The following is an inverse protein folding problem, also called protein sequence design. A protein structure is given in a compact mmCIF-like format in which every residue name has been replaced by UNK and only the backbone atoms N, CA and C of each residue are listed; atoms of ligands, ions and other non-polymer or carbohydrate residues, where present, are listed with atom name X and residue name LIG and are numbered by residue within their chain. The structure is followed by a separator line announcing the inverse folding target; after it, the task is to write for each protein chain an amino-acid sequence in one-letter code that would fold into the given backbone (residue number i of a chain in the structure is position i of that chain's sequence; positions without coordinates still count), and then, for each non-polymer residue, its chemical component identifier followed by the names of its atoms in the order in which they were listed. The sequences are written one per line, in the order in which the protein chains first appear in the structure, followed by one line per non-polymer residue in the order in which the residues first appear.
data_IF_842259005108
#
_entry.id   IF_842259005108
#
_cell.length_a   1.000
_cell.length_b   1.000
_cell.length_c   1.000
_cell.angle_alpha   90.00
_cell.angle_beta   90.00
_cell.angle_gamma   90.00
#
_symmetry.space_group_name_H-M   'P 1'
#
loop_
_entity.id
_entity.type
_entity.pdbx_description
1 polymer ?
#
# COMPACT_ATOMS: atom_id res chain seq x y z
N UNK A 1 25.95 -6.06 13.26
CA UNK A 1 24.94 -6.73 12.08
C UNK A 1 23.65 -6.29 12.41
N UNK A 2 23.37 -6.55 13.07
CA UNK A 2 21.59 -6.03 13.41
C UNK A 2 21.66 -4.09 13.25
N UNK A 3 22.75 -3.52 14.32
CA UNK A 3 22.97 -2.19 14.26
C UNK A 3 23.22 -1.91 12.47
N UNK A 4 23.91 -2.72 11.96
CA UNK A 4 23.94 -1.92 10.73
C UNK A 4 22.98 -2.00 9.85
N UNK A 5 22.69 -3.11 10.40
CA UNK A 5 20.80 -3.30 9.43
C UNK A 5 20.10 -2.30 9.52
N UNK A 6 19.93 -1.82 10.67
CA UNK A 6 18.84 -0.91 11.29
C UNK A 6 19.50 0.27 11.25
N UNK A 7 20.18 0.83 11.24
CA UNK A 7 21.01 2.62 11.25
C UNK A 7 22.04 2.69 9.74
N UNK A 8 22.33 1.66 8.88
CA UNK A 8 22.67 1.89 7.43
C UNK A 8 22.21 0.92 6.77
N UNK A 9 21.81 -0.04 6.60
CA UNK A 9 20.63 -0.72 5.68
C UNK A 9 19.60 -0.07 5.35
N UNK A 10 18.60 0.10 6.02
CA UNK A 10 17.31 0.48 6.17
C UNK A 10 17.53 2.02 5.51
N UNK A 11 18.54 2.73 5.78
CA UNK A 11 17.86 4.21 5.60
C UNK A 11 18.63 4.28 3.98
N UNK A 12 19.65 3.07 4.07
CA UNK A 12 19.89 3.23 2.39
C UNK A 12 18.67 2.62 1.44
N UNK A 13 18.05 1.71 1.52
CA UNK A 13 16.97 1.01 1.33
C UNK A 13 15.88 1.82 0.94
N UNK A 14 15.67 2.71 1.98
CA UNK A 14 14.38 3.64 1.89
C UNK A 14 14.85 4.77 0.88
N UNK A 15 16.20 5.10 0.69
CA UNK A 15 16.43 6.68 0.18
C UNK A 15 16.79 5.77 -1.59
N UNK A 16 16.46 4.43 -1.82
CA UNK A 16 16.91 3.55 -3.42
C UNK A 16 15.13 3.81 -3.90
N UNK A 17 15.44 4.33 -5.36
CA UNK A 17 14.70 3.95 -5.82
C UNK A 17 14.04 2.74 -6.97
N UNK A 18 14.52 1.89 -6.70
CA UNK A 18 14.72 0.50 -6.81
C UNK A 18 13.80 -0.50 -6.15
N UNK A 19 12.32 -0.37 -6.11
CA UNK A 19 11.42 -1.42 -5.67
C UNK A 19 11.61 -2.82 -6.26
N UNK A 20 12.69 -3.07 -6.85
CA UNK A 20 12.49 -4.40 -7.24
C UNK A 20 13.31 -5.12 -6.54
N UNK A 21 14.32 -4.50 -6.80
CA UNK A 21 15.86 -4.49 -5.86
C UNK A 21 14.99 -4.80 -4.46
N UNK A 22 14.75 -4.02 -3.77
CA UNK A 22 13.88 -3.89 -2.50
C UNK A 22 13.07 -5.09 -2.13
N UNK A 23 12.28 -4.93 -3.04
CA UNK A 23 11.69 -6.38 -3.00
C UNK A 23 12.80 -7.73 -3.05
N UNK A 24 13.60 -7.93 -3.93
CA UNK A 24 14.37 -9.24 -3.64
C UNK A 24 15.42 -9.61 -2.53
N UNK A 25 15.65 -8.24 -2.17
CA UNK A 25 16.71 -7.78 -0.90
C UNK A 25 15.52 -8.52 0.10
N UNK A 26 14.51 -8.11 0.60
CA UNK A 26 13.40 -8.64 1.64
C UNK A 26 13.00 -9.77 1.77
N UNK A 27 12.73 -10.56 -0.01
CA UNK A 27 12.32 -11.44 0.39
C UNK A 27 13.17 -12.77 0.73
N UNK A 28 14.90 -12.16 0.54
CA UNK A 28 15.60 -13.25 0.73
C UNK A 28 16.62 -12.89 2.13
N UNK A 29 16.70 -11.68 2.39
CA UNK A 29 17.45 -11.66 3.74
C UNK A 29 16.31 -11.70 5.14
N UNK A 30 15.19 -11.53 4.71
CA UNK A 30 14.31 -11.53 6.01
C UNK A 30 14.28 -13.18 6.65
N UNK A 31 14.59 -14.32 5.83
CA UNK A 31 14.73 -15.28 7.13
C UNK A 31 16.65 -15.16 7.58
N UNK A 32 17.35 -14.49 6.92
CA UNK A 32 18.61 -14.16 7.30
C UNK A 32 18.77 -13.26 8.59
N UNK A 33 17.84 -12.22 8.31
CA UNK A 33 18.17 -11.64 9.64
C UNK A 33 17.47 -11.84 10.97
N UNK A 34 15.81 -12.71 10.51
CA UNK A 34 15.08 -13.11 11.50
C UNK A 34 15.99 -14.87 12.70
N UNK A 35 17.07 -15.63 11.52
CA UNK A 35 17.48 -16.06 12.31
C UNK A 35 18.57 -15.65 13.39
N UNK A 36 18.70 -14.24 13.79
CA UNK A 36 19.74 -13.66 14.94
C UNK A 36 18.73 -13.85 16.83
N UNK A 37 17.52 -14.19 16.19
CA UNK A 37 16.30 -14.23 17.13
C UNK A 37 16.91 -15.87 17.90
N UNK A 38 18.00 -16.60 17.05
CA UNK A 38 18.37 -17.68 17.88
C UNK A 38 19.40 -16.98 18.91
N UNK A 39 20.68 -16.08 18.70
CA UNK A 39 21.69 -16.14 19.13
C UNK A 39 21.36 -15.08 20.15
N UNK A 40 20.65 -13.75 19.55
CA UNK A 40 20.13 -12.42 20.42
C UNK A 40 18.92 -12.32 20.64
N UNK A 41 18.34 -11.43 21.01
CA UNK A 41 17.25 -10.52 21.44
C UNK A 41 16.04 -10.51 19.36
N UNK A 42 14.91 -10.87 19.29
CA UNK A 42 14.48 -10.76 17.86
C UNK A 42 14.29 -9.77 17.57
N UNK A 43 14.61 -9.52 16.25
CA UNK A 43 15.28 -8.33 15.53
C UNK A 43 13.55 -7.68 15.28
N UNK A 44 12.44 -7.38 15.96
CA UNK A 44 10.96 -7.17 15.67
C UNK A 44 11.06 -6.09 14.54
N UNK A 45 11.65 -5.09 14.97
CA UNK A 45 11.46 -3.38 14.45
C UNK A 45 11.42 -3.59 13.20
N UNK A 46 13.08 -4.73 12.39
CA UNK A 46 13.32 -4.81 11.21
C UNK A 46 12.04 -5.90 10.53
N UNK A 47 11.54 -6.93 11.28
CA UNK A 47 10.37 -7.31 10.80
C UNK A 47 9.48 -6.98 10.32
N UNK A 48 9.07 -5.85 11.00
CA UNK A 48 7.97 -5.19 10.44
C UNK A 48 8.04 -4.76 9.00
N UNK A 49 8.87 -3.87 9.05
CA UNK A 49 9.31 -2.96 7.80
C UNK A 49 9.54 -4.76 6.53
N UNK A 50 10.89 -5.20 6.67
CA UNK A 50 10.49 -6.38 5.76
C UNK A 50 9.82 -7.23 5.67
N UNK A 51 8.78 -7.66 6.44
CA UNK A 51 7.25 -8.30 6.30
C UNK A 51 6.29 -7.76 5.71
N UNK A 52 5.91 -5.93 5.41
CA UNK A 52 5.53 -5.36 5.13
C UNK A 52 6.08 -5.15 3.23
N UNK A 53 7.44 -5.18 3.29
CA UNK A 53 8.01 -4.77 1.84
C UNK A 53 7.75 -6.38 0.64
N UNK A 54 8.25 -7.23 1.57
CA UNK A 54 7.68 -8.93 1.35
C UNK A 54 6.31 -8.99 0.87
N UNK A 55 5.15 -8.61 1.76
CA UNK A 55 4.15 -8.59 1.65
C UNK A 55 3.64 -7.68 -0.09
N UNK A 56 3.96 -6.51 -0.42
CA UNK A 56 3.43 -5.81 -0.92
C UNK A 56 4.36 -6.21 -2.23
N UNK A 57 5.65 -6.68 -2.03
CA UNK A 57 6.34 -7.61 -3.78
C UNK A 57 5.43 -8.65 -3.99
N UNK A 58 4.62 -9.15 -3.08
CA UNK A 58 3.52 -10.54 -3.83
C UNK A 58 2.42 -10.30 -4.41
N UNK A 59 1.58 -8.94 -3.29
CA UNK A 59 0.91 -7.86 -4.22
C UNK A 59 1.14 -7.38 -5.34
N UNK A 60 2.17 -7.35 -5.70
CA UNK A 60 2.46 -6.82 -7.08
C UNK A 60 2.67 -8.02 -8.00
N UNK A 61 2.95 -9.39 -7.44
CA UNK A 61 2.90 -10.25 -7.96
C UNK A 61 1.78 -10.87 -8.56
N UNK A 62 0.46 -10.41 -7.59
CA UNK A 62 -0.70 -11.02 -7.75
C UNK A 62 -1.42 -9.99 -8.73
N UNK A 63 -1.43 -8.22 -8.39
CA UNK A 63 -1.96 -7.73 -9.37
C UNK A 63 -1.90 -7.81 -11.21
N UNK A 64 -0.33 -8.98 -11.19
CA UNK A 64 -0.23 -9.19 -12.82
C UNK A 64 -1.00 -10.39 -13.00
N UNK A 65 -1.63 -11.47 -12.21
CA UNK A 65 -2.46 -12.67 -12.12
C UNK A 65 -4.31 -11.82 -12.06
N UNK A 66 -4.40 -10.55 -11.53
CA UNK A 66 -5.52 -9.74 -11.70
C UNK A 66 -5.58 -9.03 -13.47
N UNK A 67 -4.86 -8.53 -13.57
CA UNK A 67 -4.88 -8.09 -15.18
C UNK A 67 -4.23 -9.49 -16.47
N UNK A 68 -4.19 -10.44 -15.74
CA UNK A 68 -4.36 -11.85 -16.54
C UNK A 68 -5.99 -12.37 -16.69
N UNK A 69 -6.47 -12.07 -15.59
CA UNK A 69 -7.73 -12.13 -15.05
C UNK A 69 -8.86 -11.20 -15.83
N UNK A 70 -8.42 -10.13 -15.65
CA UNK A 70 -9.91 -9.26 -16.48
C UNK A 70 -9.16 -9.44 -18.18
N UNK A 71 -8.33 -9.08 -18.59
CA UNK A 71 -8.10 -9.67 -19.94
C UNK A 71 -8.64 -10.95 -20.48
N UNK A 72 -8.63 -11.90 -19.62
CA UNK A 72 -9.13 -12.77 -20.06
C UNK A 72 -10.56 -12.89 -19.87
N UNK A 73 -11.34 -12.43 -18.67
CA UNK A 73 -12.69 -11.82 -19.15
C UNK A 73 -13.08 -11.07 -20.11
N UNK A 74 -12.46 -10.22 -20.42
CA UNK A 74 -12.65 -9.40 -21.65
C UNK A 74 -12.83 -9.83 -23.08
N UNK A 75 -11.74 -10.98 -22.97
CA UNK A 75 -11.49 -11.81 -23.91
C UNK A 75 -12.89 -13.54 -24.29
N UNK A 76 -13.45 -13.30 -23.57
CA UNK A 76 -14.35 -14.31 -22.74
C UNK A 76 -13.87 -15.54 -22.86
N UNK A 77 -12.66 -15.59 -22.53
CA UNK A 77 -12.03 -17.03 -21.91
C UNK A 77 -12.27 -17.29 -20.76
N UNK A 78 -12.75 -18.05 -20.23
CA UNK A 78 -13.22 -18.35 -18.67
C UNK A 78 -12.28 -19.29 -18.22
N UNK A 79 -11.91 -20.06 -18.84
CA UNK A 79 -10.73 -21.10 -18.70
C UNK A 79 -9.81 -20.36 -18.07
N UNK A 80 -9.10 -19.62 -18.52
CA UNK A 80 -8.16 -18.89 -18.19
C UNK A 80 -8.29 -17.78 -17.04
N UNK A 81 -9.13 -17.13 -17.05
CA UNK A 81 -9.84 -16.21 -15.91
C UNK A 81 -9.72 -16.95 -14.20
N UNK A 82 -10.70 -18.18 -14.84
CA UNK A 82 -10.28 -19.05 -13.56
C UNK A 82 -9.25 -19.12 -13.43
N UNK A 83 -8.07 -19.42 -13.61
CA UNK A 83 -6.91 -20.05 -13.33
C UNK A 83 -5.91 -18.61 -12.45
N UNK A 84 -6.60 -17.75 -13.97
CA UNK A 84 -5.82 -16.14 -13.35
C UNK A 84 -6.35 -16.04 -12.13
N UNK A 85 -7.09 -15.93 -11.35
CA UNK A 85 -7.91 -15.30 -10.28
C UNK A 85 -7.66 -16.68 -8.98
N UNK A 86 -7.49 -18.17 -9.04
CA UNK A 86 -7.44 -18.77 -8.33
C UNK A 86 -5.63 -18.25 -8.06
N UNK A 87 -4.61 -18.13 -9.05
CA UNK A 87 -3.16 -17.69 -8.85
C UNK A 87 -3.58 -16.55 -8.02
N UNK A 88 -4.12 -15.59 -8.44
CA UNK A 88 -4.10 -14.28 -7.51
C UNK A 88 -3.97 -14.32 -6.74
N UNK A 89 -5.64 -15.25 -6.10
CA UNK A 89 -6.21 -15.26 -4.67
C UNK A 89 -4.63 -16.03 -4.09
N UNK A 90 -4.33 -17.37 -4.36
CA UNK A 90 -2.65 -17.50 -3.85
C UNK A 90 -1.98 -16.59 -3.46
N UNK A 91 -1.78 -15.61 -4.38
CA UNK A 91 -0.50 -14.45 -3.94
C UNK A 91 -0.84 -13.55 -3.07
N UNK A 92 -2.58 -13.09 -2.96
CA UNK A 92 -3.05 -12.16 -1.97
C UNK A 92 -3.11 -13.13 -0.14
N UNK A 93 -3.27 -14.58 -0.26
CA UNK A 93 -3.21 -14.97 1.01
C UNK A 93 -2.22 -15.09 1.20
N UNK A 94 -0.80 -14.98 0.78
CA UNK A 94 0.55 -15.10 0.72
C UNK A 94 0.85 -13.88 1.47
N UNK A 95 0.34 -13.05 1.03
CA UNK A 95 1.23 -11.38 1.38
C UNK A 95 0.19 -11.34 2.31
N UNK A 96 -1.15 -11.34 2.81
CA UNK A 96 -1.72 -11.31 3.86
C UNK A 96 -1.08 -12.12 5.14
N UNK A 97 -0.35 -13.57 4.59
CA UNK A 97 0.46 -13.79 5.98
C UNK A 97 1.52 -13.40 6.10
N UNK A 98 1.98 -12.43 4.71
CA UNK A 98 3.71 -11.81 5.24
C UNK A 98 3.04 -10.69 5.84
N UNK A 99 2.15 -9.53 5.49
CA UNK A 99 1.62 -8.56 7.01
C UNK A 99 1.29 -9.00 7.77
N UNK A 100 0.70 -9.91 8.03
CA UNK A 100 0.18 -10.27 9.67
C UNK A 100 1.16 -10.41 10.37
N UNK A 101 2.11 -11.16 9.60
CA UNK A 101 3.21 -11.80 10.18
C UNK A 101 4.45 -10.23 10.79
N UNK A 102 4.35 -9.43 9.92
CA UNK A 102 4.54 -7.96 10.53
C UNK A 102 3.88 -6.89 11.49
N UNK A 103 2.85 -6.96 11.39
CA UNK A 103 1.65 -6.68 12.21
C UNK A 103 1.83 -6.89 13.64
N UNK A 104 2.21 -8.53 13.33
CA UNK A 104 2.52 -8.82 14.76
C UNK A 104 4.25 -8.86 15.69
N UNK A 105 4.89 -8.50 14.29
CA UNK A 105 6.13 -7.85 14.99
C UNK A 105 6.03 -6.29 15.53
N UNK A 106 4.93 -5.88 15.32
CA UNK A 106 4.87 -4.73 15.85
C UNK A 106 4.21 -5.02 17.14
N UNK A 107 3.36 -5.58 17.86
CA UNK A 107 2.84 -5.79 18.44
C UNK A 107 4.15 -6.64 19.74
N UNK A 108 5.02 -7.28 19.40
CA UNK A 108 6.25 -7.77 19.83
C UNK A 108 7.08 -6.63 20.16
N UNK A 109 7.21 -5.99 19.28
CA UNK A 109 8.38 -4.91 19.62
C UNK A 109 8.04 -3.61 20.29
N UNK A 110 6.61 -3.35 20.06
CA UNK A 110 6.27 -2.11 20.47
C UNK A 110 5.25 -2.30 22.19
N UNK A 111 4.20 -2.25 21.32
CA UNK A 111 2.44 -2.70 21.99
C UNK A 111 1.71 -3.00 20.85
N UNK A 112 0.71 -3.88 21.45
CA UNK A 112 -0.48 -4.01 20.57
C UNK A 112 -1.08 -2.35 20.43
N UNK A 113 -1.56 -2.25 18.77
CA UNK A 113 -2.52 -1.21 18.31
C UNK A 113 -3.92 -0.95 19.39
N UNK A 114 -4.59 0.51 19.41
CA UNK A 114 -5.36 0.61 19.70
C UNK A 114 -5.52 0.49 21.57
N UNK A 115 -4.79 0.26 22.26
CA UNK A 115 -4.59 0.37 23.75
C UNK A 115 -3.96 2.04 24.10
N UNK A 116 -3.43 1.64 25.26
CA UNK A 116 -2.24 3.49 25.57
C UNK A 116 -1.13 3.46 24.41
N UNK A 117 -1.01 4.43 23.91
CA UNK A 117 0.22 5.15 22.96
C UNK A 117 1.44 4.73 23.91
N UNK A 118 2.12 3.76 22.91
CA UNK A 118 3.80 3.63 23.13
C UNK A 118 4.57 4.50 23.50
N UNK A 119 5.24 5.16 24.60
CA UNK A 119 6.09 5.76 24.47
C UNK A 119 7.73 5.93 23.09
N UNK A 120 7.46 6.60 21.88
CA UNK A 120 8.36 6.74 21.37
C UNK A 120 9.66 7.37 21.75
N UNK A 121 11.12 6.78 21.08
CA UNK A 121 12.00 7.08 22.12
C UNK A 121 12.88 8.09 20.62
N UNK A 122 12.50 7.71 19.85
CA UNK A 122 12.53 8.52 18.33
C UNK A 122 11.94 8.05 17.32
N UNK A 123 12.27 9.28 16.21
CA UNK A 123 11.21 9.03 15.22
C UNK A 123 11.33 8.00 14.16
N UNK A 124 11.99 6.79 13.83
CA UNK A 124 12.79 5.38 13.66
C UNK A 124 11.33 4.66 15.10
N UNK A 125 10.90 4.70 15.69
CA UNK A 125 9.98 4.11 16.05
C UNK A 125 8.67 5.01 15.91
N UNK A 126 8.10 5.49 15.91
CA UNK A 126 7.21 6.13 15.22
C UNK A 126 6.87 5.60 13.39
N UNK A 127 7.74 5.73 13.03
CA UNK A 127 8.21 4.79 11.66
C UNK A 127 7.68 3.51 11.51
N UNK A 128 8.88 2.93 12.45
CA UNK A 128 8.22 1.60 12.35
C UNK A 128 6.74 1.09 12.94
N UNK A 129 6.13 2.07 13.94
CA UNK A 129 4.77 1.80 14.41
C UNK A 129 3.59 2.30 12.75
N UNK A 130 4.13 3.50 12.22
CA UNK A 130 3.05 3.33 11.18
C UNK A 130 2.96 2.03 10.18
N UNK A 131 4.59 1.84 9.83
CA UNK A 131 4.35 0.69 8.75
C UNK A 131 4.11 -1.03 9.58
N UNK A 132 3.85 -0.67 10.84
CA UNK A 132 2.99 -1.85 11.57
C UNK A 132 1.75 -1.89 11.34
N UNK A 133 1.10 -0.57 11.46
CA UNK A 133 -0.34 -0.57 11.26
C UNK A 133 -0.86 -0.58 9.63
N UNK A 134 0.27 -0.01 8.86
CA UNK A 134 0.24 -0.84 7.48
C UNK A 134 -0.12 -1.95 7.31
N UNK A 135 1.06 -2.97 7.82
CA UNK A 135 0.56 -4.23 7.84
C UNK A 135 -0.79 -4.90 8.31
N UNK A 136 -1.14 -4.34 9.07
CA UNK A 136 -2.83 -4.87 9.84
C UNK A 136 -3.74 -4.23 8.52
N UNK A 137 -3.51 -3.63 8.32
CA UNK A 137 -3.91 -3.01 7.19
C UNK A 137 -4.50 -3.88 6.03
N UNK A 138 -3.09 -3.66 5.29
CA UNK A 138 -2.74 -4.92 3.82
C UNK A 138 -3.01 -6.07 4.21
N UNK A 139 -2.27 -6.44 5.44
CA UNK A 139 -3.11 -7.75 5.51
C UNK A 139 -4.88 -8.26 5.46
N UNK A 140 -5.62 -7.56 6.16
CA UNK A 140 -6.97 -7.42 6.16
C UNK A 140 -7.65 -7.37 4.77
N UNK A 141 -7.05 -6.37 3.57
CA UNK A 141 -7.32 -6.16 2.51
C UNK A 141 -6.96 -7.69 1.98
N UNK A 142 -5.77 -7.55 1.67
CA UNK A 142 -5.23 -8.98 1.29
C UNK A 142 -6.02 -10.32 1.40
N UNK A 143 -6.32 -10.70 2.64
CA UNK A 143 -7.20 -11.84 3.24
C UNK A 143 -8.32 -11.97 2.47
N UNK A 144 -9.09 -10.31 2.68
CA UNK A 144 -10.60 -10.47 2.14
C UNK A 144 -10.57 -10.77 0.43
N UNK A 145 -9.59 -10.29 -0.15
CA UNK A 145 -9.53 -10.26 -1.74
C UNK A 145 -8.83 -12.11 -2.06
N UNK A 146 -8.36 -12.35 -1.40
CA UNK A 146 -7.83 -13.97 -1.04
C UNK A 146 -8.98 -14.67 -1.03
N UNK A 147 -10.19 -14.28 -0.51
CA UNK A 147 -11.29 -15.16 0.03
C UNK A 147 -11.10 -15.89 1.55
N UNK A 148 -10.22 -15.05 2.53
CA UNK A 148 -10.01 -15.66 4.08
C UNK A 148 -8.82 -16.83 3.92
N UNK A 149 -7.85 -17.18 2.99
CA UNK A 149 -7.10 -18.07 3.12
C UNK A 149 -6.05 -17.72 4.13
N UNK A 150 -5.87 -16.52 4.52
CA UNK A 150 -4.58 -15.97 5.76
C UNK A 150 -5.55 -16.02 7.15
N UNK A 151 -6.62 -15.99 6.81
CA UNK A 151 -7.55 -15.53 8.29
C UNK A 151 -7.44 -14.73 9.22
N UNK A 152 -7.01 -13.87 8.93
CA UNK A 152 -6.61 -12.83 9.22
C UNK A 152 -7.48 -12.32 10.51
N UNK A 153 -7.26 -11.92 11.78
CA UNK A 153 -8.22 -11.66 12.65
C UNK A 153 -8.59 -10.03 12.55
N UNK A 154 -10.15 -9.90 11.96
CA UNK A 154 -11.24 -8.23 11.54
C UNK A 154 -11.35 -7.74 12.60
N UNK A 155 -10.95 -7.60 13.85
CA UNK A 155 -10.57 -6.53 14.78
C UNK A 155 -9.43 -5.65 14.74
N UNK A 156 -8.31 -6.16 14.33
CA UNK A 156 -7.16 -5.40 13.51
C UNK A 156 -7.58 -3.89 12.70
N UNK A 157 -8.11 -4.16 12.34
CA UNK A 157 -8.81 -2.78 11.33
C UNK A 157 -9.03 -1.87 12.62
N UNK A 158 -9.93 -2.28 13.72
CA UNK A 158 -10.43 -1.21 14.49
C UNK A 158 -9.52 -1.03 15.85
N UNK A 159 -8.06 -1.76 15.94
CA UNK A 159 -6.81 -1.93 16.87
C UNK A 159 -6.34 -0.74 15.36
N UNK A 160 -5.74 -1.02 14.49
CA UNK A 160 -5.02 -0.41 13.69
C UNK A 160 -5.61 0.96 13.68
N UNK A 161 -6.93 1.23 13.61
CA UNK A 161 -7.18 2.82 13.23
C UNK A 161 -7.21 3.50 14.69
N UNK A 162 -7.37 2.74 15.80
CA UNK A 162 -7.24 3.47 17.13
C UNK A 162 -5.30 3.68 17.21
N UNK A 163 -4.47 2.57 16.76
CA UNK A 163 -3.31 3.24 17.12
C UNK A 163 -2.37 4.54 16.11
N UNK A 164 -3.14 4.65 14.72
CA UNK A 164 -3.02 5.80 14.44
C UNK A 164 -3.50 7.11 14.83
N UNK A 165 -4.16 7.25 15.92
CA UNK A 165 -4.17 8.50 16.85
C UNK A 165 -2.41 8.24 17.09
N UNK A 166 -1.72 7.73 17.73
CA UNK A 166 -0.49 8.01 18.36
C UNK A 166 0.20 8.39 17.26
N UNK A 167 0.36 9.05 16.70
CA UNK A 167 1.50 9.76 15.67
C UNK A 167 0.96 11.09 14.98
N UNK A 168 1.87 11.95 15.03
CA UNK A 168 1.45 13.40 14.43
C UNK A 168 1.10 13.02 12.97
N UNK A 169 0.19 13.64 13.00
CA UNK A 169 -0.42 13.50 11.52
C UNK A 169 -0.12 14.75 10.38
N UNK A 170 0.56 15.92 10.60
CA UNK A 170 1.85 16.91 9.90
C UNK A 170 2.89 15.84 9.59
N UNK A 171 3.81 15.73 10.96
CA UNK A 171 5.00 15.09 10.75
C UNK A 171 5.11 13.57 9.55
N UNK A 172 3.97 12.51 10.07
CA UNK A 172 3.84 11.67 8.83
C UNK A 172 2.80 12.05 7.88
N UNK A 173 2.86 12.51 7.26
CA UNK A 173 2.65 13.27 5.74
C UNK A 173 0.81 12.81 5.90
N UNK A 174 0.00 13.03 6.97
CA UNK A 174 -1.40 13.23 6.69
C UNK A 174 -1.72 11.50 6.78
N UNK A 175 -1.00 10.81 6.81
CA UNK A 175 -0.92 9.08 6.82
C UNK A 175 -1.51 8.28 7.57
N UNK A 176 -1.31 8.58 9.17
CA UNK A 176 -2.19 8.77 10.43
C UNK A 176 -3.75 9.19 10.36
N UNK A 177 -4.11 9.79 9.79
CA UNK A 177 -5.50 10.46 9.75
C UNK A 177 -6.19 9.66 8.03
N UNK A 178 -5.40 9.51 7.32
CA UNK A 178 -5.53 8.66 5.92
C UNK A 178 -6.23 7.12 6.61
N UNK A 179 -5.84 6.38 7.70
CA UNK A 179 -5.55 5.33 8.43
C UNK A 179 -7.06 5.24 9.18
N UNK A 180 -6.90 6.26 9.69
CA UNK A 180 -8.64 6.53 10.52
C UNK A 180 -9.72 6.63 9.71
N UNK A 181 -9.13 7.49 8.37
CA UNK A 181 -10.79 7.83 7.81
C UNK A 181 -10.89 6.25 6.85
N UNK A 182 -9.89 5.32 6.15
CA UNK A 182 -10.06 4.34 5.62
C UNK A 182 -10.67 3.09 6.74
N UNK A 183 -10.33 3.06 7.92
CA UNK A 183 -11.37 2.71 8.92
C UNK A 183 -12.46 2.57 9.02
N UNK A 184 -12.89 4.01 9.23
CA UNK A 184 -14.20 4.38 9.45
C UNK A 184 -15.36 4.40 8.75
N UNK A 185 -14.80 4.76 6.96
CA UNK A 185 -15.43 4.49 5.90
C UNK A 185 -15.45 2.79 5.74
N UNK A 186 -14.51 1.83 6.03
CA UNK A 186 -14.68 0.26 5.79
C UNK A 186 -15.88 -0.13 7.54
N UNK A 187 -16.01 0.21 8.17
CA UNK A 187 -16.45 0.20 9.39
C UNK A 187 -17.32 1.29 9.79
N UNK A 188 -18.61 1.20 9.33
CA UNK A 188 -19.62 2.78 9.47
C UNK A 188 -19.98 2.79 10.90
N UNK A 189 -20.09 3.69 11.42
CA UNK A 189 -20.75 3.96 12.69
C UNK A 189 -19.37 3.99 14.05
N UNK A 190 -18.26 3.94 13.98
CA UNK A 190 -17.07 3.88 14.48
C UNK A 190 -15.95 5.39 14.55
N UNK A 191 -17.01 6.56 13.58
CA UNK A 191 -16.03 7.62 13.23
C UNK A 191 -16.78 8.54 14.67
N UNK A 192 -15.99 9.55 14.45
CA UNK A 192 -16.35 10.74 15.88
C UNK A 192 -17.73 11.48 15.10
N UNK A 193 -17.95 11.90 16.09
CA UNK A 193 -20.03 12.19 15.81
C UNK A 193 -19.23 14.05 14.81
N UNK A 194 -18.22 14.41 15.27
CA UNK A 194 -17.29 15.48 14.62
C UNK A 194 -16.86 15.78 13.49
N UNK A 195 -16.69 14.17 12.95
CA UNK A 195 -15.60 14.04 11.95
C UNK A 195 -16.40 14.04 10.67
N UNK A 196 -15.98 14.16 9.44
CA UNK A 196 -16.54 13.38 8.38
C UNK A 196 -15.67 12.85 7.67
N UNK A 197 -15.59 11.26 7.71
CA UNK A 197 -14.28 10.65 7.11
C UNK A 197 -13.46 10.96 6.15
N UNK A 198 -14.64 10.71 4.49
CA UNK A 198 -14.46 11.66 3.26
C UNK A 198 -13.29 12.63 3.55
N UNK A 199 -13.90 13.70 4.26
CA UNK A 199 -13.12 14.85 4.30
C UNK A 199 -11.99 14.92 4.92
N UNK A 200 -11.92 13.66 6.05
CA UNK A 200 -10.45 13.58 6.79
C UNK A 200 -9.80 13.28 5.88
N UNK A 201 -10.23 12.57 5.13
CA UNK A 201 -9.29 11.20 3.76
C UNK A 201 -8.80 12.34 3.09
N UNK A 202 -9.50 13.08 2.48
CA UNK A 202 -9.26 14.81 1.48
C UNK A 202 -8.20 15.06 2.11
N UNK A 203 -8.22 15.70 3.19
CA UNK A 203 -7.25 16.93 3.97
C UNK A 203 -6.29 15.79 4.14
N UNK A 204 -5.90 14.59 4.57
CA UNK A 204 -4.58 13.85 4.87
C UNK A 204 -4.25 13.39 2.87
N UNK A 205 -4.41 13.65 1.70
CA UNK A 205 -4.03 13.33 1.09
C UNK A 205 -3.45 15.25 0.60
N UNK A 206 -4.14 16.06 0.91
CA UNK A 206 -3.46 17.35 0.46
C UNK A 206 -2.38 17.57 1.50
N UNK A 207 -2.64 16.63 2.82
CA UNK A 207 -0.76 17.11 3.74
C UNK A 207 0.16 16.47 3.05
N UNK A 208 -0.39 15.31 2.30
CA UNK A 208 0.86 14.47 2.19
C UNK A 208 1.44 15.46 0.21
N UNK A 209 0.02 15.90 -0.26
CA UNK A 209 0.79 16.25 -1.73
C UNK A 209 2.13 17.81 -1.13
N UNK A 210 1.32 18.52 -0.19
CA UNK A 210 2.42 19.80 0.18
C UNK A 210 3.56 19.31 0.55
N UNK A 211 3.86 17.84 1.31
CA UNK A 211 4.78 17.05 1.48
C UNK A 211 5.39 16.26 0.51
N UNK A 212 5.13 16.28 -0.62
CA UNK A 212 5.32 15.17 -1.34
C UNK A 212 5.84 14.05 -1.43
N UNK A 213 4.14 13.28 -0.54
CA UNK A 213 4.36 12.27 -0.27
C UNK A 213 2.16 11.32 -0.37
N UNK A 214 2.68 10.51 -1.16
CA UNK A 214 1.59 10.08 -1.42
C UNK A 214 0.73 8.30 -1.17
N UNK A 215 1.37 8.15 0.32
CA UNK A 215 0.71 7.19 0.72
C UNK A 215 -0.68 7.19 1.19
N UNK A 216 -0.99 8.43 1.41
CA UNK A 216 -2.19 8.65 1.51
C UNK A 216 -3.31 8.40 0.76
N UNK A 217 -2.81 9.11 -1.08
CA UNK A 217 -3.62 8.68 -2.24
C UNK A 217 -3.91 7.31 -2.43
N UNK A 218 -2.74 6.14 -1.82
CA UNK A 218 -3.23 4.76 -2.34
C UNK A 218 -4.14 4.55 -1.51
N UNK A 219 -4.10 4.72 -0.06
CA UNK A 219 -4.84 4.48 1.17
C UNK A 219 -6.37 4.77 0.24
N UNK A 220 -6.32 5.85 0.01
CA UNK A 220 -7.88 7.04 -0.67
C UNK A 220 -8.32 6.25 -2.20
N UNK A 221 -7.22 5.41 -2.96
CA UNK A 221 -7.94 5.06 -3.69
C UNK A 221 -8.09 3.62 -3.80
N UNK A 222 -7.74 2.81 -2.53
CA UNK A 222 -8.11 1.81 -1.97
C UNK A 222 -9.02 1.69 -1.82
N UNK A 223 -9.55 2.52 -0.68
CA UNK A 223 -10.82 3.09 -0.08
C UNK A 223 -11.92 2.79 -1.11
N UNK A 224 -12.43 3.82 -2.52
CA UNK A 224 -13.03 3.93 -3.15
C UNK A 224 -13.14 3.62 -4.13
N UNK A 225 -11.70 2.44 -4.35
CA UNK A 225 -12.33 1.04 -5.51
C UNK A 225 -13.09 -0.34 -4.54
N UNK A 226 -12.82 -0.42 -2.74
CA UNK A 226 -13.37 -1.45 -2.42
C UNK A 226 -15.03 -1.23 -2.00
N UNK A 227 -15.05 0.50 -2.35
CA UNK A 227 -16.62 0.99 -2.44
C UNK A 227 -17.27 0.67 -3.95
N UNK A 228 -16.44 0.79 -4.96
CA UNK A 228 -16.86 0.40 -6.49
C UNK A 228 -17.15 2.25 -6.94
N UNK A 229 -16.75 3.15 -5.95
CA UNK A 229 -16.73 4.34 -6.69
C UNK A 229 -15.75 4.59 -7.64
N UNK A 230 -15.84 4.41 -8.75
CA UNK A 230 -14.75 3.99 -9.57
C UNK A 230 -14.64 5.75 -9.91
N UNK A 231 -15.63 6.68 -10.40
CA UNK A 231 -15.04 8.02 -10.45
C UNK A 231 -14.59 8.70 -9.48
N UNK A 232 -14.48 8.48 -8.31
CA UNK A 232 -13.77 9.42 -7.40
C UNK A 232 -12.15 8.13 -7.35
N UNK A 233 -11.86 7.26 -7.72
CA UNK A 233 -10.88 6.37 -7.72
C UNK A 233 -10.28 7.11 -8.83
N UNK A 234 -10.71 7.76 -10.05
CA UNK A 234 -10.24 8.44 -11.35
C UNK A 234 -9.72 9.88 -10.76
N UNK A 235 -10.46 10.43 -10.11
CA UNK A 235 -10.08 11.58 -9.64
C UNK A 235 -8.82 11.87 -9.06
N UNK A 236 -8.80 10.80 -7.86
CA UNK A 236 -7.60 10.33 -7.09
C UNK A 236 -6.35 10.39 -8.10
N UNK A 237 -6.47 9.49 -9.01
CA UNK A 237 -5.43 9.13 -10.18
C UNK A 237 -5.21 10.41 -10.98
N UNK A 238 -6.19 11.18 -11.27
CA UNK A 238 -5.76 12.37 -12.01
C UNK A 238 -5.27 13.56 -10.89
N UNK A 239 -5.41 13.87 -9.76
CA UNK A 239 -4.65 14.46 -8.62
C UNK A 239 -3.37 13.80 -8.65
N UNK A 240 -3.11 12.96 -8.00
CA UNK A 240 -1.57 11.91 -7.89
C UNK A 240 -1.03 12.51 -9.30
N UNK A 241 -1.26 12.19 -10.19
CA UNK A 241 -0.99 12.22 -11.90
C UNK A 241 -0.12 13.46 -12.21
N UNK A 242 -0.77 14.91 -11.43
CA UNK A 242 -0.53 16.17 -11.71
C UNK A 242 0.53 16.98 -10.31
N UNK A 243 0.79 15.72 -9.91
CA UNK A 243 1.87 16.09 -8.38
C UNK A 243 3.12 16.39 -9.22
N UNK A 244 3.94 16.80 -7.99
CA UNK A 244 5.34 17.56 -8.67
C UNK A 244 6.44 16.42 -7.97
N UNK A 245 7.68 16.44 -8.02
CA UNK A 245 8.30 15.51 -7.25
C UNK A 245 8.65 16.13 -6.25
N UNK A 246 8.62 14.81 -5.10
CA UNK A 246 8.74 15.07 -4.13
C UNK A 246 9.62 16.15 -3.28
N UNK A 247 9.17 16.69 -2.63
CA UNK A 247 10.06 17.70 -1.36
C UNK A 247 11.55 16.79 -0.99
N UNK A 248 12.29 18.16 -1.28
CA UNK A 248 14.08 18.10 -0.77
C UNK A 248 14.25 16.98 0.47
N UNK A 249 12.95 17.50 1.47
CA UNK A 249 13.31 17.03 2.84
C UNK A 249 12.40 15.31 2.89
N UNK A 250 11.85 14.96 2.10
CA UNK A 250 11.27 13.29 2.25
C UNK A 250 12.25 12.48 1.39
N UNK A 251 13.36 12.87 0.54
CA UNK A 251 14.26 11.79 -0.03
C UNK A 251 14.83 10.58 0.61
N UNK A 252 14.61 10.81 1.86
CA UNK A 252 15.42 9.56 2.65
C UNK A 252 13.93 8.33 2.21
N UNK A 253 12.43 8.74 2.28
CA UNK A 253 11.53 8.27 2.18
C UNK A 253 11.15 7.48 0.54
N UNK A 254 12.49 8.10 -0.45
CA UNK A 254 11.55 7.52 -1.37
C UNK A 254 11.40 6.63 -2.03
N UNK A 255 11.60 5.07 -1.42
CA UNK A 255 11.32 4.31 -2.26
C UNK A 255 9.23 4.03 -1.71
N UNK A 256 9.01 4.97 -0.13
CA UNK A 256 7.61 4.53 -0.21
C UNK A 256 6.89 5.50 -1.40
N UNK A 257 7.39 6.52 -1.72
CA UNK A 257 6.66 7.33 -2.94
C UNK A 257 6.46 6.70 -4.27
N UNK A 258 7.60 5.80 -4.70
CA UNK A 258 7.85 4.44 -5.51
C UNK A 258 6.96 3.32 -5.31
N UNK A 259 6.38 2.92 -4.07
CA UNK A 259 5.91 2.31 -3.67
C UNK A 259 4.39 2.60 -4.26
N UNK A 260 3.70 3.72 -4.07
CA UNK A 260 2.99 4.19 -3.89
C UNK A 260 2.39 4.83 -5.74
N UNK A 261 4.04 5.41 -6.19
CA UNK A 261 3.33 5.12 -8.06
C UNK A 261 3.03 4.05 -9.06
N UNK A 262 3.79 2.31 -7.72
CA UNK A 262 3.32 1.16 -8.64
C UNK A 262 1.89 0.40 -7.95
N UNK A 263 1.51 1.38 -6.86
CA UNK A 263 0.35 1.15 -6.36
C UNK A 263 -0.62 1.76 -7.40
N UNK A 264 -0.55 3.13 -7.58
CA UNK A 264 -1.52 3.72 -8.08
C UNK A 264 -1.89 3.58 -9.90
N UNK A 265 -0.22 3.42 -10.07
CA UNK A 265 -0.21 2.84 -11.48
C UNK A 265 -1.03 1.00 -11.96
N UNK A 266 -1.02 0.35 -11.05
CA UNK A 266 -1.90 -0.94 -10.93
C UNK A 266 -3.21 -0.87 -10.53
N UNK A 267 -3.73 0.48 -9.89
CA UNK A 267 -5.06 0.33 -10.12
C UNK A 267 -5.56 1.32 -11.26
N UNK A 268 -4.65 2.33 -12.20
CA UNK A 268 -4.96 2.50 -13.24
C UNK A 268 -5.37 1.37 -14.03
N UNK A 269 -4.17 0.54 -14.44
CA UNK A 269 -3.91 -0.50 -15.16
C UNK A 269 -4.87 -1.53 -15.27
N UNK A 270 -5.69 -1.71 -14.29
CA UNK A 270 -6.89 -2.58 -13.42
C UNK A 270 -7.87 -1.61 -14.48
N UNK A 271 -8.37 -0.66 -14.01
CA UNK A 271 -9.45 -0.14 -14.55
C UNK A 271 -9.34 -0.07 -15.93
N UNK A 272 -7.94 0.57 -16.65
CA UNK A 272 -7.83 0.37 -17.85
C UNK A 272 -7.88 -0.64 -18.68
N UNK A 273 -7.82 -2.01 -18.03
CA UNK A 273 -8.03 -3.12 -18.35
C UNK A 273 -9.42 -4.19 -18.21
N UNK A 274 -10.06 -3.97 -17.54
CA UNK A 274 -11.45 -4.20 -17.27
C UNK A 274 -12.34 -2.98 -18.39
N UNK A 275 -12.24 -1.88 -18.60
CA UNK A 275 -12.93 -1.25 -19.48
C UNK A 275 -12.59 -1.97 -21.18
N UNK A 276 -11.39 -1.89 -21.34
CA UNK A 276 -10.53 -1.80 -22.72
C UNK A 276 -9.69 -3.00 -23.15
N UNK A 277 -9.58 -3.75 -21.99
CA UNK A 277 -8.56 -5.42 -22.39
C UNK A 277 -7.33 -5.03 -21.96
N UNK A 278 -6.72 -3.81 -22.17
CA UNK A 278 -5.62 -3.40 -22.21
C UNK A 278 -5.06 -2.52 -20.90
N UNK A 279 -3.86 -2.65 -20.90
CA UNK A 279 -3.28 -1.77 -19.54
C UNK A 279 -3.42 -0.39 -19.70
N UNK A 280 -3.34 0.67 -18.82
CA UNK A 280 -2.83 2.49 -19.00
C UNK A 280 -1.78 2.33 -19.80
N UNK A 281 -1.93 2.78 -20.84
CA UNK A 281 -1.10 3.34 -22.11
C UNK A 281 0.45 3.98 -21.51
N UNK A 282 1.43 3.89 -22.28
CA UNK A 282 2.71 4.64 -21.39
C UNK A 282 2.36 5.85 -21.21
N UNK A 283 3.22 6.53 -19.92
CA UNK A 283 2.85 7.96 -19.80
C UNK A 283 1.39 8.31 -19.33
N UNK A 284 0.05 7.65 -19.32
CA UNK A 284 -1.20 7.94 -19.38
C UNK A 284 -1.70 7.92 -18.40
N UNK A 285 -1.07 7.66 -16.93
CA UNK A 285 -1.80 7.65 -15.64
C UNK A 285 -2.01 9.00 -15.50
N UNK A 286 -3.75 8.94 -15.36
CA UNK A 286 -4.57 10.29 -14.72
C UNK A 286 -5.12 10.87 -16.27
N UNK A 287 -5.11 9.49 -17.08
CA UNK A 287 -6.09 10.07 -17.92
C UNK A 287 -6.90 8.74 -18.65
N UNK A 288 -8.34 8.64 -18.86
CA UNK A 288 -9.18 7.51 -19.22
C UNK A 288 -9.97 7.12 -20.78
N UNK A 289 -10.30 6.00 -20.94
CA UNK A 289 -10.90 5.45 -22.00
C UNK A 289 -12.28 6.84 -22.15
N UNK A 290 -12.94 7.09 -21.77
CA UNK A 290 -14.06 8.26 -21.26
C UNK A 290 -13.73 9.89 -21.03
N UNK A 291 -12.41 9.69 -21.27
CA UNK A 291 -12.45 11.64 -21.49
C UNK A 291 -12.92 12.03 -22.50
N UNK A 292 -13.36 12.90 -21.84
CA UNK A 292 -13.98 13.98 -23.53
C UNK A 292 -13.05 14.20 -24.07
N UNK A 293 -12.94 13.75 -25.20
CA UNK A 293 -11.88 13.81 -26.61
C UNK A 293 -11.48 15.32 -26.76
N UNK A 294 -10.11 15.93 -26.30
CA UNK A 294 -9.73 16.97 -26.68
C UNK A 294 -8.53 16.04 -27.94
N UNK A 295 -9.28 16.20 -28.97
CA UNK A 295 -9.00 15.87 -30.55
C UNK A 295 -7.52 16.15 -30.55
N UNK A 296 -6.87 14.63 -30.58
CA UNK A 296 -5.42 14.16 -31.28
C UNK A 296 -5.69 12.40 -31.11
N UNK A 297 -6.27 11.78 -32.51
CA UNK A 297 -6.12 10.78 -32.73
C UNK A 297 -4.79 10.74 -33.71
N UNK A 298 -3.40 10.68 -33.01
CA UNK A 298 -2.48 10.23 -33.51
C UNK A 298 -2.57 8.77 -32.66
N UNK A 299 -2.34 7.79 -33.71
CA UNK A 299 -1.90 6.36 -33.23
C UNK A 299 -0.53 6.35 -33.28
N UNK A 300 0.20 6.93 -31.40
CA UNK A 300 1.29 7.11 -31.30
C UNK A 300 2.00 5.41 -31.56
N UNK A 301 2.92 5.61 -32.44
CA UNK A 301 3.78 4.34 -32.75
C UNK A 301 4.59 3.49 -31.85
N UNK A 302 4.81 4.88 -30.74
CA UNK A 302 5.54 3.95 -29.33
C UNK A 302 4.31 3.70 -28.24
N UNK A 303 3.07 3.08 -28.29
CA UNK A 303 2.54 2.46 -28.19
C UNK A 303 2.50 1.15 -28.66
N UNK A 304 2.91 0.48 -29.64
CA UNK A 304 3.14 -0.61 -30.29
C UNK A 304 5.02 -1.15 -30.22
N UNK A 305 5.69 -0.42 -29.90
CA UNK A 305 7.19 -0.86 -29.44
C UNK A 305 7.55 -1.31 -27.96
#
# INVERSE_FOLDING_TARGET
MLGYAKDEGVPYMLASDDVALGCSMAEAFTPFLLSFSRVTSPPDQLAILFYLVAGSCTEFRAQEQELRYLRAIYAKNSIEAQDARIAQQRLLGLAARRQLTGYYALVSAMSEPGGECPVFASDNDEFYWMLGLLDGIQAIINDIASGGSAEVPMDIAAKVGRGAVCLDNEEWWGVPAAIQAAIWIAIPGNEPVDKVPRQVLQQSMKIGEEQGMHIAHVLAAQVYLGQGDTEEVKQIIRRYAKLSKPAAENQEYEVLNRVSSLQIQAISDSLWTEAMGKRTPLGKVGTFWDDSSKAVDTIDIDELL
#
